data_IF_090988844278
#
_entry.id   IF_090988844278
#
_cell.length_a   1.000
_cell.length_b   1.000
_cell.length_c   1.000
_cell.angle_alpha   90.00
_cell.angle_beta   90.00
_cell.angle_gamma   90.00
#
_symmetry.space_group_name_H-M   'P 1'
#
loop_
_entity.id
_entity.type
_entity.pdbx_description
1 polymer ?
#
# COMPACT_ATOMS: atom_id res chain seq x y z
N UNK A 1 -4.86 -16.03 -9.97
CA UNK A 1 -5.91 -16.96 -9.57
C UNK A 1 -6.74 -16.55 -8.62
N UNK A 2 -6.05 -16.31 -7.48
CA UNK A 2 -6.80 -16.78 -6.11
C UNK A 2 -7.62 -15.90 -6.47
N UNK A 3 -7.58 -14.61 -6.66
CA UNK A 3 -8.86 -13.44 -6.26
C UNK A 3 -10.25 -13.50 -7.25
N UNK A 4 -9.86 -13.67 -8.60
CA UNK A 4 -10.73 -14.40 -9.50
C UNK A 4 -11.53 -15.35 -8.63
N UNK A 5 -11.03 -16.19 -8.66
CA UNK A 5 -11.26 -17.67 -7.96
C UNK A 5 -12.59 -17.65 -6.48
N UNK A 6 -11.76 -16.04 -5.56
CA UNK A 6 -13.05 -15.83 -4.63
C UNK A 6 -14.11 -14.78 -5.14
N UNK A 7 -13.76 -14.11 -6.46
CA UNK A 7 -14.51 -13.18 -6.93
C UNK A 7 -14.93 -11.79 -6.32
N UNK A 8 -13.77 -11.66 -6.09
CA UNK A 8 -13.16 -10.25 -5.85
C UNK A 8 -12.80 -9.31 -7.51
N UNK A 9 -12.90 -9.83 -8.38
CA UNK A 9 -12.39 -9.53 -9.62
C UNK A 9 -13.32 -9.33 -10.54
N UNK A 10 -13.59 -8.28 -11.25
CA UNK A 10 -14.48 -8.17 -12.63
C UNK A 10 -14.09 -7.15 -13.60
N UNK A 11 -14.49 -7.07 -14.55
CA UNK A 11 -14.10 -6.68 -15.29
C UNK A 11 -14.98 -5.22 -15.89
N UNK A 12 -14.78 -4.09 -15.88
CA UNK A 12 -15.85 -3.02 -16.41
C UNK A 12 -14.62 -1.96 -17.26
N UNK A 13 -15.45 -1.08 -18.12
CA UNK A 13 -14.99 -0.13 -18.96
C UNK A 13 -13.79 -0.41 -19.34
N UNK A 14 -13.57 -1.51 -20.05
CA UNK A 14 -12.51 -2.46 -20.26
C UNK A 14 -11.05 -2.25 -19.51
N UNK A 15 -11.39 -2.39 -18.31
CA UNK A 15 -10.17 -2.26 -17.63
C UNK A 15 -10.92 -3.35 -16.66
N UNK A 16 -9.59 -4.43 -15.42
CA UNK A 16 -10.10 -5.08 -14.55
C UNK A 16 -10.04 -4.30 -13.47
N UNK A 17 -10.34 -4.93 -12.22
CA UNK A 17 -11.15 -4.03 -11.14
C UNK A 17 -11.10 -5.53 -9.93
N UNK A 18 -10.12 -5.19 -9.06
CA UNK A 18 -10.31 -5.54 -7.73
C UNK A 18 -11.73 -4.69 -7.16
N UNK A 19 -13.16 -5.58 -6.61
CA UNK A 19 -13.87 -5.22 -5.81
C UNK A 19 -13.67 -4.95 -4.28
N UNK A 20 -12.59 -4.43 -4.24
CA UNK A 20 -12.31 -3.74 -2.80
C UNK A 20 -12.91 -3.29 -1.87
N UNK A 21 -14.38 -2.68 -2.49
CA UNK A 21 -15.57 -2.08 -1.46
C UNK A 21 -16.39 -3.49 -0.71
N UNK A 22 -16.13 -4.93 -1.42
CA UNK A 22 -16.83 -5.92 -0.86
C UNK A 22 -16.09 -6.18 0.61
N UNK A 23 -14.73 -5.69 1.40
CA UNK A 23 -14.55 -5.81 1.98
C UNK A 23 -13.85 -4.83 2.69
N UNK A 24 -14.64 -3.84 2.48
CA UNK A 24 -14.63 -2.23 3.12
C UNK A 24 -14.01 -0.98 2.82
N UNK A 25 -13.31 -1.24 1.44
CA UNK A 25 -12.55 -0.11 0.80
C UNK A 25 -13.42 1.34 0.85
N UNK A 26 -12.87 2.43 0.32
CA UNK A 26 -13.57 3.43 -0.32
C UNK A 26 -14.69 3.39 -1.58
N UNK A 27 -13.94 2.29 -2.43
CA UNK A 27 -14.09 2.61 -3.56
C UNK A 27 -13.05 1.15 -4.50
N UNK A 28 -14.03 1.05 -5.37
CA UNK A 28 -12.99 -0.50 -6.38
C UNK A 28 -11.63 0.12 -6.75
N UNK A 29 -10.81 -1.05 -6.92
CA UNK A 29 -9.42 -0.54 -7.93
C UNK A 29 -9.21 -1.01 -8.80
N UNK A 30 -8.84 -0.07 -9.64
CA UNK A 30 -8.56 -0.36 -11.04
C UNK A 30 -6.95 -1.35 -10.41
N UNK A 31 -6.84 -2.61 -11.38
CA UNK A 31 -5.36 -3.22 -11.35
C UNK A 31 -5.16 -3.72 -12.45
N UNK A 32 -5.95 -3.86 -13.45
CA UNK A 32 -5.35 -3.32 -15.18
C UNK A 32 -6.43 -2.64 -15.64
N UNK A 33 -5.33 -1.42 -16.47
CA UNK A 33 -6.13 -0.25 -16.82
C UNK A 33 -6.64 -0.89 -18.22
N UNK A 34 -7.20 0.19 -18.90
CA UNK A 34 -7.76 -0.13 -20.11
C UNK A 34 -7.08 -0.23 -21.29
N UNK A 35 -5.34 0.30 -20.94
CA UNK A 35 -4.80 0.52 -22.09
C UNK A 35 -3.83 -0.87 -21.64
N UNK A 36 -4.05 -1.81 -21.08
CA UNK A 36 -3.66 -3.27 -20.68
C UNK A 36 -2.26 -3.02 -19.56
N UNK A 37 -2.21 -1.94 -19.22
CA UNK A 37 -0.77 -1.48 -17.83
C UNK A 37 -1.15 -1.91 -16.57
N UNK A 38 -0.89 -2.16 -16.08
CA UNK A 38 -0.56 -2.79 -14.45
C UNK A 38 -0.74 -1.04 -13.59
N UNK A 39 -1.98 -1.22 -12.91
CA UNK A 39 -2.00 -0.06 -11.91
C UNK A 39 -0.85 -0.47 -10.71
N UNK A 40 -0.69 0.75 -10.05
CA UNK A 40 0.11 0.78 -8.63
C UNK A 40 0.02 -0.70 -7.48
N UNK A 41 -1.16 -0.41 -7.63
CA UNK A 41 -2.29 -1.18 -6.73
C UNK A 41 -1.96 -3.07 -6.54
N UNK A 42 -1.70 -3.06 -8.35
CA UNK A 42 -1.58 -4.67 -8.39
C UNK A 42 -0.72 -5.24 -8.04
N UNK A 43 0.54 -4.19 -8.30
CA UNK A 43 2.02 -4.74 -7.60
C UNK A 43 2.22 -4.73 -6.30
N UNK A 44 1.56 -4.27 -5.34
CA UNK A 44 0.77 -4.28 -3.80
C UNK A 44 -0.12 -5.32 -3.49
N UNK A 45 -0.63 -5.68 -4.80
CA UNK A 45 -1.62 -7.14 -4.34
C UNK A 45 -0.60 -8.59 -4.48
N UNK A 46 0.21 -8.31 -5.29
CA UNK A 46 1.18 -9.20 -6.13
C UNK A 46 2.45 -9.26 -4.62
N UNK A 47 2.57 -8.58 -4.32
CA UNK A 47 3.40 -8.26 -3.01
C UNK A 47 2.98 -8.70 -2.08
N UNK A 48 1.59 -8.34 -1.49
CA UNK A 48 1.27 -8.75 -0.27
C UNK A 48 0.86 -10.74 -0.15
N UNK A 49 0.37 -11.24 -2.10
CA UNK A 49 0.46 -12.31 -1.67
C UNK A 49 1.70 -13.07 -1.66
N UNK A 50 2.49 -12.54 -1.95
CA UNK A 50 4.23 -13.35 -1.99
C UNK A 50 4.36 -13.45 -0.09
N UNK A 51 4.57 -12.15 0.15
CA UNK A 51 4.73 -12.20 1.70
C UNK A 51 4.23 -13.13 2.50
N UNK A 52 2.26 -13.40 1.64
CA UNK A 52 1.84 -14.34 2.92
C UNK A 52 1.90 -15.68 2.28
N UNK A 53 2.07 -16.27 1.30
CA UNK A 53 2.13 -17.52 0.30
C UNK A 53 3.34 -18.16 -0.26
N UNK A 54 4.44 -17.48 0.19
CA UNK A 54 5.56 -17.94 -0.56
C UNK A 54 5.97 -19.22 -0.01
N UNK A 55 6.69 -20.06 -0.31
CA UNK A 55 7.23 -21.36 -0.04
C UNK A 55 8.01 -21.48 0.68
N UNK A 56 8.84 -20.48 1.04
CA UNK A 56 10.34 -20.61 1.96
C UNK A 56 9.91 -19.40 2.69
N UNK A 57 9.76 -19.17 4.33
CA UNK A 57 9.76 -18.29 5.53
C UNK A 57 8.38 -17.35 5.28
N UNK A 58 6.99 -17.93 4.99
CA UNK A 58 6.11 -17.24 4.59
C UNK A 58 5.51 -15.99 5.88
N UNK A 59 5.73 -15.30 5.60
CA UNK A 59 5.39 -14.07 6.82
C UNK A 59 3.86 -14.27 7.66
N UNK A 60 3.93 -14.98 8.86
CA UNK A 60 2.42 -15.05 10.11
C UNK A 60 2.01 -13.78 9.62
N UNK A 61 2.13 -12.55 10.08
CA UNK A 61 2.32 -11.04 9.75
C UNK A 61 3.19 -10.38 9.18
N UNK A 62 2.30 -9.94 8.20
CA UNK A 62 2.96 -8.80 6.88
C UNK A 62 2.52 -7.04 7.38
N UNK A 63 4.18 -6.45 7.75
CA UNK A 63 4.31 -5.45 8.84
C UNK A 63 4.53 -4.31 7.59
N UNK A 64 3.56 -3.07 7.30
CA UNK A 64 4.03 -2.18 6.48
C UNK A 64 4.01 -1.03 7.52
N UNK A 65 5.24 -0.20 7.16
CA UNK A 65 5.70 0.90 7.64
C UNK A 65 4.80 2.33 6.37
N UNK A 66 4.48 3.34 6.36
CA UNK A 66 4.34 4.29 5.57
C UNK A 66 4.15 5.41 6.18
N UNK A 67 4.63 7.01 5.37
CA UNK A 67 4.37 7.95 6.02
C UNK A 67 3.00 8.23 5.99
N UNK A 68 2.38 9.41 6.61
CA UNK A 68 1.27 10.40 7.10
C UNK A 68 0.09 11.15 5.76
N UNK A 69 1.19 11.01 5.07
CA UNK A 69 0.77 11.34 4.01
C UNK A 69 -0.14 10.31 2.85
N UNK A 70 0.42 9.07 3.24
CA UNK A 70 -0.44 7.53 2.71
C UNK A 70 -1.80 7.10 3.22
N UNK A 71 -2.44 7.93 4.77
CA UNK A 71 -3.67 7.30 5.27
C UNK A 71 -4.63 6.70 4.47
N UNK A 72 -5.00 7.18 3.32
CA UNK A 72 -5.80 7.34 2.11
C UNK A 72 -5.90 5.95 1.47
N UNK A 73 -4.13 5.27 1.68
CA UNK A 73 -4.19 3.79 1.28
C UNK A 73 -4.01 2.73 2.16
N UNK A 74 -4.60 3.29 3.65
CA UNK A 74 -5.07 2.26 4.78
C UNK A 74 -5.81 1.10 4.13
N UNK A 75 -7.15 2.19 3.42
CA UNK A 75 -8.40 1.05 3.24
C UNK A 75 -8.21 0.24 2.72
N UNK A 76 -8.11 0.46 1.59
CA UNK A 76 -7.52 -0.92 -0.01
C UNK A 76 -6.07 -1.79 0.32
N UNK A 77 -5.40 -1.40 1.70
CA UNK A 77 -4.63 -2.59 1.92
C UNK A 77 -5.06 -3.28 2.88
N UNK A 78 -5.90 -2.91 3.94
CA UNK A 78 -7.18 -3.49 4.67
C UNK A 78 -8.19 -4.82 4.31
N UNK A 79 -8.77 -3.94 2.64
CA UNK A 79 -9.22 -4.18 2.07
C UNK A 79 -8.80 -5.67 1.27
N UNK A 80 -7.46 -5.08 0.74
CA UNK A 80 -6.71 -6.50 -0.25
C UNK A 80 -6.00 -7.45 1.22
N UNK A 81 -5.83 -7.56 2.27
CA UNK A 81 -5.65 -8.37 3.18
C UNK A 81 -6.92 -9.11 4.12
N UNK A 82 -8.14 -8.49 3.68
CA UNK A 82 -9.35 -9.34 3.94
C UNK A 82 -9.95 -10.52 2.73
N UNK A 83 -9.37 -9.31 1.61
CA UNK A 83 -9.46 -10.44 0.44
C UNK A 83 -9.22 -11.80 0.15
N UNK A 84 -8.01 -11.70 0.51
CA UNK A 84 -7.15 -12.92 1.06
C UNK A 84 -7.47 -13.96 1.81
N UNK A 85 -8.45 -13.45 2.78
CA UNK A 85 -9.12 -14.92 3.78
C UNK A 85 -8.28 -14.20 4.97
N UNK A 86 -7.38 -13.52 5.37
CA UNK A 86 -6.47 -12.75 6.42
C UNK A 86 -7.39 -11.92 6.71
N UNK A 87 -7.18 -12.11 8.44
CA UNK A 87 -7.38 -10.55 9.58
C UNK A 87 -6.51 -9.51 9.27
N UNK A 88 -7.06 -8.33 8.71
CA UNK A 88 -6.96 -7.35 9.32
C UNK A 88 -6.38 -6.77 10.46
N UNK A 89 -5.03 -5.84 10.81
CA UNK A 89 -4.76 -5.75 12.53
C UNK A 89 -3.78 -7.54 13.02
N UNK A 90 -4.16 -8.37 12.36
CA UNK A 90 -3.85 -9.44 12.88
C UNK A 90 -2.54 -9.76 12.08
N UNK A 91 -3.28 -10.65 10.40
CA UNK A 91 -2.16 -11.14 9.81
C UNK A 91 -1.36 -9.95 8.22
N UNK A 92 -2.06 -8.48 8.58
CA UNK A 92 -1.44 -7.08 8.12
C UNK A 92 -1.96 -5.92 9.45
N UNK A 93 -0.41 -5.53 9.22
CA UNK A 93 -0.42 -4.57 10.19
C UNK A 93 0.21 -3.56 9.34
N UNK A 94 -0.72 -2.14 9.98
CA UNK A 94 0.30 -0.71 8.70
C UNK A 94 0.64 0.47 10.65
N UNK A 95 2.02 0.31 10.33
CA UNK A 95 1.90 1.34 11.27
C UNK A 95 2.38 2.75 10.18
N UNK A 96 2.27 4.19 11.19
CA UNK A 96 2.39 5.14 10.00
C UNK A 96 3.34 6.08 10.79
N UNK A 97 4.25 6.18 10.13
CA UNK A 97 5.36 7.32 10.79
C UNK A 97 5.16 9.00 10.27
N UNK A 98 4.77 10.08 11.44
CA UNK A 98 4.61 10.78 11.50
C UNK A 98 5.65 11.89 11.07
N UNK A 99 5.35 12.80 10.38
CA UNK A 99 6.60 13.85 9.13
C UNK A 99 7.36 14.98 10.54
N UNK A 100 8.59 14.60 10.63
CA UNK A 100 9.57 15.20 11.59
C UNK A 100 9.67 16.30 10.81
N UNK A 101 10.29 17.40 12.06
CA UNK A 101 11.11 18.87 12.07
C UNK A 101 12.41 18.44 12.30
N UNK A 102 12.96 18.45 11.05
CA UNK A 102 14.58 18.83 11.29
C UNK A 102 15.06 20.34 11.87
N UNK A 103 16.05 20.63 12.72
CA UNK A 103 16.25 21.40 13.36
C UNK A 103 17.59 21.53 13.16
N UNK A 104 18.42 22.80 13.34
CA UNK A 104 19.65 22.81 12.93
C UNK A 104 19.89 24.39 14.21
N UNK A 105 21.09 24.22 14.92
CA UNK A 105 20.94 25.42 16.13
C UNK A 105 19.86 25.69 16.71
N UNK A 106 18.11 24.92 16.68
CA UNK A 106 17.51 25.03 17.71
C UNK A 106 16.70 26.02 16.64
N UNK A 107 17.05 25.66 15.42
CA UNK A 107 16.06 26.70 14.48
C UNK A 107 15.64 25.45 13.27
N UNK A 108 14.08 25.62 13.04
CA UNK A 108 13.65 24.99 12.02
C UNK A 108 13.90 24.98 10.52
N UNK A 109 14.30 24.20 10.28
CA UNK A 109 15.55 23.93 8.02
C UNK A 109 14.26 23.80 7.59
N UNK A 110 13.94 24.64 6.81
CA UNK A 110 13.25 24.33 5.58
C UNK A 110 13.54 23.58 4.91
N UNK A 111 12.83 22.21 4.40
CA UNK A 111 14.19 21.57 3.01
C UNK A 111 13.45 21.95 1.77
N UNK A 112 13.95 22.49 0.76
CA UNK A 112 13.43 22.52 -0.72
C UNK A 112 14.84 22.43 -1.66
N UNK A 113 14.16 21.18 -2.64
CA UNK A 113 14.54 20.50 -3.68
C UNK A 113 15.25 21.64 -4.14
N UNK A 114 13.96 22.51 -4.79
CA UNK A 114 14.42 23.63 -5.79
C UNK A 114 15.35 25.02 -4.97
N UNK A 115 15.15 25.01 -3.58
CA UNK A 115 16.81 25.94 -3.43
C UNK A 115 18.09 25.50 -3.25
N UNK A 116 18.15 24.00 -3.14
CA UNK A 116 19.30 22.94 -2.82
C UNK A 116 19.77 23.04 -1.64
N UNK A 117 18.98 23.10 -0.40
CA UNK A 117 19.07 22.70 0.78
C UNK A 117 18.01 21.10 1.08
N UNK A 118 18.35 20.57 0.54
CA UNK A 118 17.96 18.93 1.41
C UNK A 118 18.85 18.22 2.13
N UNK A 119 18.64 17.93 3.45
CA UNK A 119 18.98 17.26 4.43
C UNK A 119 18.82 15.89 3.63
N UNK A 120 20.22 15.26 3.54
CA UNK A 120 20.53 13.88 2.98
C UNK A 120 20.45 13.15 4.69
N UNK A 121 19.90 11.56 4.66
CA UNK A 121 20.36 10.85 5.82
C UNK A 121 22.16 10.79 6.67
N UNK A 122 22.78 10.92 5.33
CA UNK A 122 24.15 10.68 5.95
C UNK A 122 24.73 12.54 7.06
N UNK A 123 23.79 13.43 6.39
CA UNK A 123 23.47 14.61 7.29
C UNK A 123 23.12 14.63 8.21
N UNK A 124 22.60 13.79 9.18
CA UNK A 124 22.21 13.22 10.55
C UNK A 124 22.86 12.94 10.92
#
# INVERSE_FOLDING_TARGET
ADLRERGDIYEKDGATWFESTKHGDDKDRVIIKSDGNYAYFAADIAYYRNKRHRDNDPADIAIYMLGADHHGYIGRMMAMCAAFGDEPGENMQILIGQLVNVLKDGKAVRMSKRAGNVVTIDDQ
#
